data_IF_016085420344
#
_entry.id   IF_016085420344
#
_cell.length_a   1.000
_cell.length_b   1.000
_cell.length_c   1.000
_cell.angle_alpha   90.00
_cell.angle_beta   90.00
_cell.angle_gamma   90.00
#
_symmetry.space_group_name_H-M   'P 1'
#
loop_
_entity.id
_entity.type
_entity.pdbx_description
1 polymer ?
#
# COMPACT_ATOMS: atom_id res chain seq x y z
N UNK A 1 37.85 28.60 -36.91
CA UNK A 1 37.83 29.07 -35.51
C UNK A 1 37.13 28.34 -34.90
N UNK A 2 37.73 27.34 -33.57
CA UNK A 2 36.80 26.33 -33.18
C UNK A 2 36.75 27.26 -31.57
N UNK A 3 35.34 27.20 -31.23
CA UNK A 3 35.10 27.80 -29.95
C UNK A 3 36.31 27.03 -28.70
N UNK A 4 36.35 27.39 -27.52
CA UNK A 4 36.94 26.57 -26.51
C UNK A 4 35.93 25.65 -25.82
N UNK A 5 36.30 24.30 -25.76
CA UNK A 5 35.04 23.71 -24.88
C UNK A 5 35.32 24.32 -23.37
N UNK A 6 34.54 25.56 -23.16
CA UNK A 6 34.70 25.58 -21.55
C UNK A 6 34.80 24.11 -21.05
N UNK A 7 35.80 23.83 -20.16
CA UNK A 7 36.27 23.11 -19.14
C UNK A 7 35.33 23.14 -18.26
N UNK A 8 33.96 22.69 -17.94
CA UNK A 8 32.88 22.35 -16.67
C UNK A 8 33.88 21.39 -15.83
N UNK A 9 34.47 22.64 -14.95
CA UNK A 9 35.35 22.05 -13.67
C UNK A 9 34.34 21.10 -12.90
N UNK A 10 34.14 19.89 -12.62
CA UNK A 10 33.34 18.71 -12.33
C UNK A 10 32.86 18.86 -10.74
N UNK A 11 32.78 19.23 -10.05
CA UNK A 11 32.58 19.93 -8.88
C UNK A 11 31.47 21.01 -8.74
N UNK A 12 31.58 22.50 -9.38
CA UNK A 12 30.63 23.16 -9.95
C UNK A 12 29.18 22.42 -10.52
N UNK A 13 29.56 21.35 -11.85
CA UNK A 13 28.73 21.02 -12.58
C UNK A 13 27.65 19.57 -11.84
N UNK A 14 28.79 19.13 -10.53
CA UNK A 14 27.77 18.03 -9.67
C UNK A 14 26.68 19.55 -8.17
N UNK A 15 27.24 20.33 -8.09
CA UNK A 15 26.60 20.78 -6.79
C UNK A 15 25.06 21.14 -7.88
N UNK A 16 25.30 22.12 -9.11
CA UNK A 16 24.22 22.50 -10.02
C UNK A 16 22.94 21.61 -10.34
N UNK A 17 23.64 20.01 -10.41
CA UNK A 17 22.89 18.93 -10.78
C UNK A 17 22.00 18.25 -9.13
N UNK A 18 22.90 18.67 -7.97
CA UNK A 18 22.11 18.26 -6.80
C UNK A 18 21.12 19.60 -6.45
N UNK A 19 21.39 20.86 -6.64
CA UNK A 19 20.85 21.60 -5.98
C UNK A 19 19.57 21.63 -7.22
N UNK A 20 19.73 21.31 -8.34
CA UNK A 20 18.00 20.98 -9.49
C UNK A 20 17.42 19.59 -8.97
N UNK A 21 18.68 18.41 -8.14
CA UNK A 21 17.63 17.31 -7.56
C UNK A 21 16.62 18.02 -6.66
N UNK A 22 17.28 18.56 -5.66
CA UNK A 22 16.65 18.89 -4.26
C UNK A 22 15.72 19.80 -4.87
N UNK A 23 15.32 20.88 -5.65
CA UNK A 23 14.28 21.75 -5.55
C UNK A 23 13.53 20.92 -6.43
N UNK A 24 13.78 19.65 -6.97
CA UNK A 24 12.35 18.89 -7.58
C UNK A 24 12.53 19.31 -9.12
N UNK A 25 13.37 19.72 -9.56
CA UNK A 25 13.71 19.55 -11.13
C UNK A 25 14.26 18.55 -12.17
N UNK A 26 13.74 17.73 -11.91
CA UNK A 26 14.03 15.99 -12.55
C UNK A 26 14.36 15.99 -13.74
N UNK A 27 13.98 16.57 -14.77
CA UNK A 27 14.09 17.32 -16.15
C UNK A 27 15.81 17.53 -15.83
N UNK A 28 16.28 19.03 -15.16
CA UNK A 28 17.55 19.47 -15.20
C UNK A 28 18.35 19.26 -14.71
N UNK A 29 18.11 18.35 -13.62
CA UNK A 29 19.34 17.19 -12.88
C UNK A 29 19.37 16.07 -14.00
N UNK A 30 18.66 15.58 -14.36
CA UNK A 30 18.98 14.37 -15.23
C UNK A 30 19.74 14.87 -16.50
N UNK A 31 19.58 16.19 -16.80
CA UNK A 31 20.26 16.62 -17.99
C UNK A 31 21.81 16.91 -17.57
N UNK A 32 21.52 17.57 -16.42
CA UNK A 32 23.05 17.81 -15.68
C UNK A 32 24.54 16.69 -15.36
N UNK A 33 23.24 15.67 -14.86
CA UNK A 33 24.17 14.16 -14.77
C UNK A 33 24.93 13.59 -15.96
N UNK A 34 23.62 13.69 -16.91
CA UNK A 34 24.35 12.34 -17.70
C UNK A 34 25.36 13.81 -18.32
N UNK A 35 25.34 14.75 -19.16
CA UNK A 35 26.30 15.92 -19.40
C UNK A 35 27.73 15.61 -18.05
N UNK A 36 27.80 15.48 -16.68
CA UNK A 36 28.78 14.96 -16.40
C UNK A 36 29.68 13.48 -16.76
N UNK A 37 28.29 12.80 -17.11
CA UNK A 37 28.65 11.43 -17.31
C UNK A 37 29.37 11.31 -18.96
N UNK A 38 28.89 12.52 -19.97
CA UNK A 38 29.82 12.61 -21.17
C UNK A 38 30.98 12.56 -21.23
N UNK A 39 31.31 13.55 -20.13
CA UNK A 39 33.12 13.49 -19.67
C UNK A 39 33.33 13.10 -18.57
N UNK A 40 33.15 12.47 -17.79
CA UNK A 40 33.42 11.53 -16.96
C UNK A 40 32.13 10.48 -16.91
N UNK A 41 32.65 9.53 -17.85
CA UNK A 41 31.92 8.18 -17.54
C UNK A 41 31.46 7.54 -16.45
N UNK A 42 33.06 7.27 -15.16
CA UNK A 42 33.20 6.82 -14.31
C UNK A 42 32.98 7.53 -12.99
N UNK A 43 32.68 9.12 -13.22
CA UNK A 43 32.31 9.55 -12.04
C UNK A 43 30.86 8.74 -11.38
N UNK A 44 31.51 8.05 -9.88
CA UNK A 44 30.82 7.34 -8.97
C UNK A 44 29.45 8.13 -8.42
N UNK A 45 29.73 9.34 -7.81
CA UNK A 45 28.40 10.25 -7.62
C UNK A 45 27.58 10.58 -8.57
N UNK A 46 28.06 10.54 -9.53
CA UNK A 46 27.12 11.17 -10.85
C UNK A 46 26.58 10.14 -11.06
N UNK A 47 26.91 8.88 -11.38
CA UNK A 47 26.29 7.54 -11.54
C UNK A 47 24.98 7.41 -10.14
N UNK A 48 25.51 7.65 -9.68
CA UNK A 48 24.72 6.86 -7.69
C UNK A 48 23.70 7.99 -8.10
N UNK A 49 24.12 9.29 -8.37
CA UNK A 49 22.92 10.64 -7.80
C UNK A 49 21.95 9.88 -9.18
N UNK A 50 22.26 10.12 -10.23
CA UNK A 50 21.18 9.38 -11.45
C UNK A 50 20.16 8.66 -11.42
N UNK A 51 21.03 7.58 -10.54
CA UNK A 51 20.65 6.26 -10.22
C UNK A 51 19.53 6.34 -9.50
N UNK A 52 19.34 7.25 -8.57
CA UNK A 52 18.49 7.58 -7.38
C UNK A 52 17.42 8.44 -7.93
N UNK A 53 17.80 9.39 -8.82
CA UNK A 53 16.78 10.05 -9.67
C UNK A 53 15.69 9.18 -10.63
N UNK A 54 16.42 8.58 -11.16
CA UNK A 54 15.72 7.14 -11.80
C UNK A 54 14.82 6.75 -10.61
N UNK A 55 15.32 5.84 -10.00
CA UNK A 55 13.96 5.73 -8.91
C UNK A 55 13.35 5.93 -8.28
N UNK A 56 13.44 7.33 -8.00
CA UNK A 56 12.46 8.60 -7.42
C UNK A 56 11.19 8.30 -8.92
N UNK A 57 11.83 8.68 -10.02
CA UNK A 57 10.86 8.50 -11.25
C UNK A 57 10.59 6.69 -12.04
N UNK A 58 10.21 6.06 -11.08
CA UNK A 58 10.03 4.45 -11.19
C UNK A 58 10.73 3.87 -12.23
N UNK A 59 11.72 4.09 -12.53
CA UNK A 59 12.90 3.76 -13.49
C UNK A 59 13.46 2.64 -12.25
N UNK A 60 13.12 1.52 -11.75
CA UNK A 60 14.22 1.17 -10.57
C UNK A 60 15.23 0.25 -11.58
N UNK A 61 15.12 -0.14 -12.71
CA UNK A 61 16.19 -1.12 -13.51
C UNK A 61 17.10 -0.23 -14.14
N UNK A 62 17.01 0.97 -14.70
CA UNK A 62 18.00 2.24 -15.15
C UNK A 62 18.60 2.49 -13.71
N UNK A 63 18.07 3.02 -12.63
CA UNK A 63 18.50 3.18 -11.11
C UNK A 63 19.39 1.63 -10.59
N UNK A 64 18.96 0.78 -11.07
CA UNK A 64 19.78 -0.28 -10.27
C UNK A 64 21.04 0.05 -11.67
N UNK A 65 21.13 -0.50 -12.84
CA UNK A 65 22.47 -0.20 -13.48
C UNK A 65 23.30 0.31 -12.84
N UNK A 66 22.72 1.77 -12.81
CA UNK A 66 23.59 2.72 -12.94
C UNK A 66 24.70 2.92 -11.41
N UNK A 67 23.83 2.22 -10.56
CA UNK A 67 23.96 2.45 -9.10
C UNK A 67 25.50 1.04 -8.85
N UNK A 68 24.76 0.11 -9.80
CA UNK A 68 26.00 -1.38 -9.74
C UNK A 68 27.17 -0.29 -10.58
N UNK A 69 27.47 0.15 -11.46
CA UNK A 69 28.33 1.16 -12.03
C UNK A 69 28.81 2.09 -10.92
N UNK A 70 28.47 2.74 -10.11
CA UNK A 70 29.04 3.40 -9.09
C UNK A 70 29.75 2.57 -8.26
N UNK A 71 28.99 1.82 -7.68
CA UNK A 71 29.82 0.82 -6.92
C UNK A 71 31.02 0.06 -7.47
N UNK A 72 31.27 -0.13 -8.84
CA UNK A 72 32.30 -0.71 -9.42
C UNK A 72 33.64 0.00 -9.24
N UNK A 73 33.17 1.51 -9.08
CA UNK A 73 34.12 1.99 -8.55
C UNK A 73 34.83 2.88 -7.63
N UNK A 74 33.13 2.45 -6.72
CA UNK A 74 33.46 2.99 -5.32
C UNK A 74 32.97 1.33 -4.40
N UNK A 75 33.39 0.21 -4.08
CA UNK A 75 32.37 -1.09 -3.80
C UNK A 75 32.26 -1.05 -2.54
N UNK A 76 32.77 -0.40 -1.82
CA UNK A 76 32.73 -0.10 0.14
C UNK A 76 31.98 1.22 0.34
N UNK A 77 31.22 1.70 -0.23
CA UNK A 77 30.48 3.21 0.02
C UNK A 77 29.28 2.25 0.32
N UNK A 78 28.92 2.53 1.69
CA UNK A 78 27.75 1.97 2.56
C UNK A 78 26.69 2.48 2.05
N UNK A 79 26.41 4.06 1.86
CA UNK A 79 25.95 4.52 0.84
C UNK A 79 25.13 4.01 -0.02
N UNK A 80 25.83 4.09 -1.20
CA UNK A 80 25.74 3.18 -2.33
C UNK A 80 25.00 1.69 -2.18
N UNK A 81 25.56 0.89 -1.65
CA UNK A 81 25.31 -0.07 -1.04
C UNK A 81 23.57 -0.47 -0.66
N UNK A 82 23.15 0.67 0.93
CA UNK A 82 22.22 1.06 1.07
C UNK A 82 20.94 1.47 0.05
N UNK A 83 21.48 2.30 -0.74
CA UNK A 83 20.60 2.76 -2.13
C UNK A 83 20.41 1.93 -2.90
N UNK A 84 21.36 1.02 -3.40
CA UNK A 84 20.76 -0.54 -4.04
C UNK A 84 19.82 -1.35 -3.44
N UNK A 85 20.35 -1.42 -2.75
CA UNK A 85 19.26 -2.31 -1.32
C UNK A 85 17.94 -1.69 -1.49
N UNK A 86 17.71 -0.09 -1.09
CA UNK A 86 16.36 0.09 -1.27
C UNK A 86 16.07 -0.07 -3.02
N UNK A 87 16.81 -0.11 -3.96
CA UNK A 87 15.85 -0.37 -5.29
C UNK A 87 16.10 -1.57 -5.70
N UNK A 88 16.45 -2.66 -4.67
CA UNK A 88 16.48 -4.23 -5.00
C UNK A 88 14.80 -4.59 -4.62
N UNK A 89 14.58 -3.58 -2.99
CA UNK A 89 13.11 -3.94 -2.44
C UNK A 89 11.87 -3.30 -3.38
N UNK A 90 12.52 -1.99 -3.97
CA UNK A 90 11.00 -1.91 -4.62
C UNK A 90 10.71 -2.46 -5.88
N UNK A 91 12.09 -3.49 -6.18
CA UNK A 91 12.27 -4.58 -7.50
C UNK A 91 11.41 -6.01 -6.72
N UNK A 92 10.84 -5.59 -5.48
CA UNK A 92 10.60 -7.31 -5.16
C UNK A 92 11.49 -8.44 -4.62
N UNK A 93 12.89 -8.00 -5.04
CA UNK A 93 14.02 -8.77 -4.53
C UNK A 93 14.62 -8.17 -3.12
N UNK A 94 13.58 -9.40 -2.00
CA UNK A 94 13.71 -8.87 -0.73
C UNK A 94 15.12 -9.19 -0.32
N UNK A 95 15.40 -10.25 -0.50
CA UNK A 95 16.56 -11.11 0.04
C UNK A 95 17.77 -10.60 -0.44
N UNK A 96 17.89 -9.66 -1.86
CA UNK A 96 18.94 -9.14 -2.17
C UNK A 96 18.90 -7.63 -1.24
N UNK A 97 18.26 -7.54 -1.05
CA UNK A 97 18.04 -6.22 -0.59
C UNK A 97 18.82 -5.91 0.79
N UNK A 98 18.33 -7.44 1.70
CA UNK A 98 18.64 -7.49 2.97
C UNK A 98 20.54 -8.06 2.85
N UNK A 99 21.07 -8.26 1.87
CA UNK A 99 22.27 -8.60 1.78
C UNK A 99 23.44 -7.57 1.62
N UNK A 100 22.11 -6.60 0.71
CA UNK A 100 23.28 -5.62 0.42
C UNK A 100 23.32 -4.59 1.86
N UNK A 101 22.25 -4.30 2.79
CA UNK A 101 22.14 -3.66 4.01
C UNK A 101 22.95 -4.45 4.94
N UNK A 102 23.03 -5.30 4.89
CA UNK A 102 24.07 -6.27 5.72
C UNK A 102 25.46 -5.86 5.48
N UNK A 103 25.71 -5.96 3.87
CA UNK A 103 27.14 -5.32 3.48
C UNK A 103 27.47 -3.82 3.67
N UNK A 104 26.43 -2.76 3.54
CA UNK A 104 26.30 -1.64 4.22
C UNK A 104 26.47 -1.30 5.52
N UNK A 105 26.03 -1.83 6.77
CA UNK A 105 25.99 -2.16 8.19
C UNK A 105 27.06 -2.64 8.00
N UNK A 106 27.92 -3.58 7.62
CA UNK A 106 28.95 -4.10 8.26
C UNK A 106 30.40 -2.95 7.58
N UNK A 107 30.27 -1.77 6.97
CA UNK A 107 31.05 -0.78 6.58
C UNK A 107 30.64 0.60 7.51
N UNK A 108 29.18 0.43 8.19
CA UNK A 108 28.97 1.49 8.55
C UNK A 108 28.06 1.06 10.08
N UNK A 109 27.88 0.51 10.91
CA UNK A 109 27.02 -0.41 12.00
C UNK A 109 25.91 0.54 12.47
N UNK A 110 26.49 2.07 12.36
CA UNK A 110 25.44 2.91 13.36
C UNK A 110 24.19 3.86 12.19
N UNK A 111 24.06 3.04 11.09
CA UNK A 111 23.28 3.28 10.19
C UNK A 111 21.79 3.22 10.51
N UNK A 112 21.20 4.05 11.31
CA UNK A 112 20.40 3.74 12.22
C UNK A 112 18.70 3.48 10.82
N UNK A 113 19.09 4.34 9.16
CA UNK A 113 18.13 4.09 8.32
C UNK A 113 18.00 2.96 7.75
N UNK A 114 19.60 2.16 7.35
CA UNK A 114 19.59 0.64 6.85
C UNK A 114 19.25 -0.36 8.12
N UNK A 115 19.37 0.21 9.29
CA UNK A 115 18.54 -1.10 10.22
C UNK A 115 17.39 -0.78 10.33
N UNK A 116 16.11 0.47 10.11
CA UNK A 116 15.25 0.24 9.78
C UNK A 116 14.60 -0.03 8.27
N UNK A 117 15.35 0.02 7.16
CA UNK A 117 15.04 -0.42 6.24
C UNK A 117 15.39 -1.87 5.90
N UNK A 118 16.37 -2.36 6.68
CA UNK A 118 16.04 -3.82 7.20
C UNK A 118 14.93 -4.48 7.90
N UNK A 119 14.66 -4.01 8.95
CA UNK A 119 13.52 -4.63 9.72
C UNK A 119 12.10 -4.34 8.83
N UNK A 120 11.99 -3.20 8.29
CA UNK A 120 10.24 -3.32 7.33
C UNK A 120 10.62 -3.95 6.31
N UNK A 121 12.02 -4.63 5.43
CA UNK A 121 11.93 -6.36 4.86
C UNK A 121 11.72 -7.47 5.46
N UNK A 122 12.24 -7.43 6.73
CA UNK A 122 11.82 -8.66 7.49
C UNK A 122 10.01 -8.29 8.02
N UNK A 123 9.94 -7.65 8.10
CA UNK A 123 8.45 -7.13 8.11
C UNK A 123 7.74 -7.64 6.95
N UNK A 124 7.88 -7.31 5.54
CA UNK A 124 7.15 -8.02 4.41
C UNK A 124 7.88 -9.71 4.50
N UNK A 125 8.62 -9.75 5.04
CA UNK A 125 9.13 -11.42 4.96
C UNK A 125 8.49 -12.15 5.88
N UNK A 126 7.74 -11.41 7.14
CA UNK A 126 7.00 -11.93 8.05
C UNK A 126 7.99 -12.15 8.93
N UNK A 127 9.11 -12.03 8.94
CA UNK A 127 10.58 -12.12 10.30
C UNK A 127 10.05 -11.33 11.32
N UNK A 128 9.04 -11.35 12.35
CA UNK A 128 8.91 -10.03 13.13
C UNK A 128 10.15 -9.92 13.92
N UNK A 129 10.92 -11.01 14.73
CA UNK A 129 11.49 -10.93 15.67
C UNK A 129 12.83 -10.22 15.13
N UNK A 130 13.00 -10.80 13.65
CA UNK A 130 14.91 -10.20 13.72
C UNK A 130 14.31 -8.60 12.55
N UNK A 131 12.23 -8.48 12.41
CA UNK A 131 12.09 -7.20 12.56
C UNK A 131 12.36 -5.94 13.67
N UNK A 132 11.66 -6.73 14.56
CA UNK A 132 11.97 -6.11 15.94
C UNK A 132 13.41 -6.00 16.66
N UNK A 133 14.37 -6.62 16.34
CA UNK A 133 15.66 -6.43 16.55
C UNK A 133 16.49 -4.90 15.71
N UNK A 134 15.97 -4.76 14.32
CA UNK A 134 16.51 -3.99 13.69
C UNK A 134 15.64 -3.13 13.61
N UNK A 135 14.53 -2.27 14.02
CA UNK A 135 13.64 -1.28 14.50
C UNK A 135 14.72 -0.93 15.91
N UNK A 136 14.88 -1.84 16.92
CA UNK A 136 14.93 -1.67 18.28
C UNK A 136 16.93 -0.75 18.04
N UNK A 137 17.05 -1.48 17.62
CA UNK A 137 18.70 -1.28 16.76
C UNK A 137 18.89 0.30 15.98
N UNK A 138 17.50 0.78 15.26
CA UNK A 138 17.11 1.81 14.80
C UNK A 138 17.04 3.24 15.67
N UNK A 139 15.80 2.51 16.91
CA UNK A 139 15.37 3.57 18.28
C UNK A 139 16.76 4.09 18.92
N UNK A 140 17.47 3.10 18.99
CA UNK A 140 18.79 3.10 19.88
C UNK A 140 19.83 4.22 19.38
N UNK A 141 19.90 4.09 18.25
CA UNK A 141 21.39 5.27 17.34
C UNK A 141 19.95 6.20 16.87
N UNK A 142 18.92 6.28 16.47
CA UNK A 142 17.99 7.54 16.49
C UNK A 142 16.75 7.65 16.98
N UNK A 143 17.51 7.84 18.78
CA UNK A 143 15.65 8.09 19.55
C UNK A 143 14.78 8.78 19.45
N UNK A 144 14.81 9.98 18.74
CA UNK A 144 14.12 11.31 18.44
C UNK A 144 13.20 10.88 17.03
N UNK A 145 13.41 10.38 16.33
CA UNK A 145 12.97 9.69 15.05
C UNK A 145 11.67 8.83 15.40
N UNK A 146 10.25 9.13 14.93
CA UNK A 146 9.07 8.91 15.52
C UNK A 146 8.62 7.79 14.59
N UNK A 147 8.83 7.93 12.97
CA UNK A 147 8.99 6.58 11.95
C UNK A 147 9.49 5.29 12.71
N UNK A 148 10.66 5.35 13.14
CA UNK A 148 11.65 4.81 13.56
C UNK A 148 10.54 3.71 15.42
N UNK A 149 10.09 4.47 15.95
CA UNK A 149 9.01 4.35 17.02
C UNK A 149 7.70 3.48 16.38
N UNK A 150 6.84 3.77 15.69
CA UNK A 150 6.34 3.30 14.89
C UNK A 150 6.25 2.21 14.09
N UNK A 151 7.70 2.14 13.07
CA UNK A 151 7.50 1.06 12.77
C UNK A 151 8.35 -0.31 14.04
N UNK A 152 8.85 0.10 15.30
CA UNK A 152 8.61 -0.82 16.21
C UNK A 152 7.79 -1.47 17.05
N UNK A 153 7.01 -0.27 16.71
CA UNK A 153 5.46 -0.52 17.37
C UNK A 153 5.00 -1.69 16.44
N UNK A 154 4.80 -1.52 15.45
CA UNK A 154 4.17 -2.37 14.28
C UNK A 154 4.71 -3.94 14.59
N UNK A 155 6.28 -4.01 14.59
CA UNK A 155 6.74 -5.78 14.73
C UNK A 155 6.38 -5.65 15.78
N UNK A 156 5.83 -5.03 17.37
CA UNK A 156 5.55 -5.84 18.69
C UNK A 156 4.25 -6.16 18.97
N UNK A 157 3.71 -5.33 17.85
CA UNK A 157 1.59 -6.11 17.59
C UNK A 157 1.68 -7.32 16.92
N UNK A 158 2.36 -7.29 15.82
CA UNK A 158 2.63 -8.68 14.80
C UNK A 158 3.23 -9.45 15.79
N UNK A 159 3.63 -9.40 16.80
CA UNK A 159 4.11 -10.39 17.97
C UNK A 159 2.91 -10.23 19.19
N UNK A 160 2.45 -9.94 18.89
CA UNK A 160 1.16 -10.13 20.20
C UNK A 160 1.69 -8.97 21.37
N UNK A 161 2.70 -8.48 21.45
CA UNK A 161 3.54 -7.49 22.11
C UNK A 161 2.96 -6.00 22.85
N UNK A 162 1.96 -6.43 23.06
CA UNK A 162 0.67 -5.40 23.37
C UNK A 162 1.33 -4.08 24.13
N UNK A 163 1.63 -4.60 25.27
CA UNK A 163 2.06 -3.32 25.95
C UNK A 163 3.36 -2.28 25.74
N UNK A 164 4.36 -3.36 25.31
CA UNK A 164 5.39 -2.79 24.35
C UNK A 164 4.85 -1.74 23.02
N UNK A 165 4.24 -2.37 22.44
CA UNK A 165 3.65 -2.03 21.12
C UNK A 165 2.91 -0.72 21.81
N UNK A 166 2.33 -0.48 22.83
CA UNK A 166 1.50 0.66 22.99
C UNK A 166 2.91 1.69 23.42
N UNK A 167 3.98 1.42 23.99
CA UNK A 167 4.66 2.23 23.95
C UNK A 167 5.18 3.16 23.62
N UNK A 168 5.95 1.89 21.99
CA UNK A 168 6.33 2.51 21.24
C UNK A 168 5.38 3.26 20.31
N UNK A 169 4.55 2.78 20.37
CA UNK A 169 3.37 4.27 19.65
C UNK A 169 3.13 5.08 20.58
N UNK A 170 2.96 5.46 21.56
CA UNK A 170 2.82 6.62 22.25
C UNK A 170 4.44 7.53 22.27
N UNK A 171 5.51 6.87 22.44
CA UNK A 171 6.80 7.54 22.03
C UNK A 171 6.38 7.91 20.47
N UNK A 172 6.23 7.54 19.88
CA UNK A 172 6.01 7.69 18.14
C UNK A 172 5.17 9.74 17.98
N UNK A 173 4.00 9.29 18.78
CA UNK A 173 2.96 10.28 18.71
C UNK A 173 3.34 11.22 19.97
N UNK A 174 4.47 11.10 20.69
CA UNK A 174 4.91 11.91 21.36
C UNK A 174 6.26 12.82 20.49
N UNK A 175 6.43 12.39 20.02
CA UNK A 175 7.87 13.31 18.69
C UNK A 175 7.58 13.62 17.72
N UNK A 176 6.17 13.15 17.17
CA UNK A 176 5.20 13.65 15.53
C UNK A 176 3.74 13.65 16.41
N UNK A 177 2.95 14.79 16.64
CA UNK A 177 1.83 14.63 16.71
C UNK A 177 1.18 14.32 15.30
N UNK A 178 1.64 14.50 14.73
CA UNK A 178 0.78 14.28 13.48
C UNK A 178 0.93 13.14 12.46
N UNK A 179 1.41 11.96 13.11
CA UNK A 179 1.49 10.68 12.92
C UNK A 179 0.07 9.86 13.50
N UNK A 180 -0.56 9.89 12.25
CA UNK A 180 -1.88 9.58 12.38
C UNK A 180 -2.01 7.90 12.54
N UNK A 181 -0.86 7.28 11.59
CA UNK A 181 -0.89 6.41 11.53
C UNK A 181 -0.86 5.55 12.88
N UNK A 182 0.23 6.23 13.83
CA UNK A 182 0.97 5.57 15.03
C UNK A 182 -0.60 5.82 15.87
N UNK A 183 -1.46 6.51 16.26
CA UNK A 183 -2.19 7.43 16.85
C UNK A 183 -3.68 6.34 16.44
N UNK A 184 -3.76 5.86 15.15
CA UNK A 184 -4.80 4.78 15.29
C UNK A 184 -4.56 3.30 15.38
N UNK A 185 -3.32 2.95 15.13
CA UNK A 185 -2.72 1.93 16.22
C UNK A 185 -2.82 1.80 17.59
N UNK A 186 -2.75 2.94 18.10
CA UNK A 186 -2.87 3.23 19.65
C UNK A 186 -4.67 2.80 19.72
N UNK A 187 -5.41 3.39 19.19
CA UNK A 187 -7.02 3.40 19.26
C UNK A 187 -7.44 1.84 18.85
N UNK A 188 -6.44 1.20 18.37
CA UNK A 188 -6.51 -0.16 18.02
C UNK A 188 -6.21 -1.10 19.32
N UNK A 189 -5.53 -0.83 20.06
CA UNK A 189 -5.17 -1.38 20.59
C UNK A 189 -5.25 -0.93 22.13
N UNK A 190 -5.93 0.01 22.29
CA UNK A 190 -6.78 0.87 23.91
C UNK A 190 -8.30 0.20 23.77
N UNK A 191 -8.49 0.02 22.20
CA UNK A 191 -9.76 0.16 22.05
C UNK A 191 -11.00 1.22 21.74
N UNK A 192 -10.08 2.51 21.46
CA UNK A 192 -10.77 4.10 21.53
C UNK A 192 -11.45 3.83 20.00
N UNK A 193 -12.81 4.37 20.06
CA UNK A 193 -13.75 4.44 18.85
C UNK A 193 -13.37 5.17 17.98
N UNK A 194 -13.00 4.54 16.82
CA UNK A 194 -12.87 5.48 15.18
C UNK A 194 -13.93 5.00 14.46
N UNK A 195 -14.42 6.31 13.96
CA UNK A 195 -15.25 5.69 12.76
C UNK A 195 -14.55 4.68 11.29
N UNK A 196 -13.65 5.49 10.79
CA UNK A 196 -12.22 5.31 9.85
C UNK A 196 -11.41 5.16 10.36
N UNK A 197 -10.21 4.70 9.05
CA UNK A 197 -9.05 4.24 9.55
C UNK A 197 -8.64 5.86 9.14
N UNK A 198 -7.07 6.22 9.31
CA UNK A 198 -6.85 7.31 8.28
C UNK A 198 -6.35 7.06 7.34
N UNK A 199 -6.82 8.08 5.99
CA UNK A 199 -6.40 7.65 4.80
C UNK A 199 -4.91 7.56 4.57
N UNK A 200 -4.14 8.47 4.85
CA UNK A 200 -2.52 8.49 4.89
C UNK A 200 -2.34 6.79 5.59
N UNK A 201 -2.78 6.61 6.79
CA UNK A 201 -2.66 4.58 6.92
C UNK A 201 -3.14 3.71 5.92
N UNK A 202 -4.10 4.02 5.50
CA UNK A 202 -4.58 2.68 4.46
C UNK A 202 -3.08 3.11 3.17
N UNK A 203 -3.29 4.43 3.05
CA UNK A 203 -2.72 4.44 1.50
C UNK A 203 -1.24 3.94 1.62
N UNK A 204 -0.46 3.83 3.00
CA UNK A 204 0.81 3.26 3.22
C UNK A 204 0.80 1.84 3.17
N UNK A 205 -0.53 1.74 4.29
CA UNK A 205 -0.75 0.20 3.73
C UNK A 205 -0.53 -0.68 2.58
N UNK A 206 -1.00 -0.17 1.56
CA UNK A 206 -1.20 -0.36 0.21
C UNK A 206 -0.32 -0.34 -0.53
N UNK A 207 0.68 0.33 -0.32
CA UNK A 207 1.79 1.31 -1.06
C UNK A 207 2.36 -0.27 -0.20
N UNK A 208 3.09 -0.62 0.65
CA UNK A 208 3.26 -1.87 1.15
C UNK A 208 3.38 -2.80 0.55
N UNK A 209 1.89 -3.53 0.51
CA UNK A 209 1.28 -4.70 -0.09
C UNK A 209 1.83 -4.22 -1.67
N UNK A 210 2.32 -3.47 -2.64
CA UNK A 210 2.16 -3.10 -3.62
C UNK A 210 3.61 -4.06 -4.30
N UNK A 211 4.07 -3.43 -3.42
CA UNK A 211 5.99 -4.03 -3.06
C UNK A 211 6.05 -5.84 -3.21
N UNK A 212 4.92 -6.09 -2.08
CA UNK A 212 5.45 -7.57 -2.56
C UNK A 212 4.22 -8.17 -3.27
N UNK A 213 3.34 -7.79 -4.23
CA UNK A 213 2.77 -8.10 -5.00
C UNK A 213 3.16 -9.12 -5.40
N UNK A 214 4.30 -9.54 -6.85
CA UNK A 214 4.61 -10.61 -6.92
C UNK A 214 4.60 -12.11 -6.59
N UNK A 215 5.01 -11.68 -4.93
CA UNK A 215 5.17 -12.52 -4.00
C UNK A 215 3.62 -13.60 -2.89
N UNK A 216 2.83 -12.01 -3.14
CA UNK A 216 1.44 -12.86 -2.74
C UNK A 216 0.82 -13.44 -3.78
N UNK A 217 1.42 -13.10 -5.44
CA UNK A 217 1.19 -13.94 -6.51
C UNK A 217 1.36 -15.01 -6.37
N UNK A 218 2.91 -15.23 -6.29
CA UNK A 218 3.40 -16.23 -6.10
C UNK A 218 3.40 -17.58 -5.28
N UNK A 219 3.16 -17.39 -4.11
CA UNK A 219 3.29 -18.27 -2.97
C UNK A 219 1.79 -18.60 -2.45
N UNK A 220 0.64 -18.53 -3.43
CA UNK A 220 -0.43 -18.98 -2.94
C UNK A 220 -1.25 -18.13 -1.73
N UNK A 221 -1.00 -17.07 -1.23
CA UNK A 221 -1.97 -16.96 0.18
C UNK A 221 -3.22 -17.69 -0.13
N UNK A 222 -3.64 -18.36 -0.71
CA UNK A 222 -5.32 -18.39 -0.47
C UNK A 222 -6.23 -17.42 -0.37
N UNK A 223 -5.66 -16.55 -1.16
CA UNK A 223 -6.64 -14.92 -1.18
C UNK A 223 -7.33 -15.13 -1.85
N UNK A 224 -8.81 -15.38 -1.51
CA UNK A 224 -10.01 -15.83 -1.85
C UNK A 224 -11.07 -14.63 -1.93
N UNK A 225 -10.99 -13.55 -1.41
CA UNK A 225 -12.23 -13.17 -1.44
C UNK A 225 -12.72 -12.19 -2.85
N UNK A 226 -11.91 -11.90 -4.34
CA UNK A 226 -12.67 -11.77 -5.40
C UNK A 226 -13.37 -13.01 -5.82
N UNK A 227 -12.93 -14.44 -5.75
CA UNK A 227 -13.47 -15.25 -6.13
C UNK A 227 -15.12 -15.45 -5.24
N UNK A 228 -14.58 -15.61 -4.24
CA UNK A 228 -15.95 -15.81 -3.21
C UNK A 228 -16.54 -14.42 -3.87
N UNK A 229 -16.48 -13.14 -4.05
CA UNK A 229 -17.68 -12.05 -4.27
C UNK A 229 -18.34 -12.33 -5.50
N UNK A 230 -17.77 -13.20 -6.46
CA UNK A 230 -17.96 -13.75 -8.07
C UNK A 230 -19.30 -14.60 -7.70
N UNK A 231 -18.63 -15.58 -6.65
CA UNK A 231 -19.40 -16.83 -6.54
C UNK A 231 -20.58 -16.62 -5.64
N UNK A 232 -20.71 -15.88 -4.99
CA UNK A 232 -22.17 -15.47 -4.37
C UNK A 232 -23.11 -14.68 -5.24
N UNK A 233 -22.22 -13.54 -5.88
CA UNK A 233 -22.92 -12.85 -7.09
C UNK A 233 -23.73 -13.80 -7.80
N UNK A 234 -22.74 -14.82 -8.69
CA UNK A 234 -23.38 -15.57 -9.38
C UNK A 234 -24.76 -16.32 -9.08
N UNK A 235 -25.25 -16.44 -7.72
CA UNK A 235 -26.11 -17.37 -7.37
C UNK A 235 -27.35 -16.30 -7.19
N UNK A 236 -27.08 -15.00 -7.48
CA UNK A 236 -28.39 -14.21 -7.63
C UNK A 236 -28.95 -13.35 -8.37
N UNK A 237 -27.59 -13.36 -10.00
CA UNK A 237 -27.96 -13.32 -10.92
C UNK A 237 -28.34 -13.99 -12.15
N UNK A 238 -29.32 -13.66 -12.86
CA UNK A 238 -29.55 -14.57 -14.37
C UNK A 238 -28.08 -14.90 -14.98
N UNK A 239 -28.52 -16.26 -15.55
CA UNK A 239 -27.11 -16.72 -16.36
C UNK A 239 -26.82 -15.48 -17.31
N UNK A 240 -25.53 -15.32 -17.49
CA UNK A 240 -25.35 -14.14 -18.93
C UNK A 240 -25.42 -12.65 -18.42
N UNK A 241 -26.28 -12.29 -17.28
CA UNK A 241 -26.20 -11.25 -16.97
C UNK A 241 -24.92 -10.53 -17.49
N UNK A 242 -25.00 -8.94 -17.65
CA UNK A 242 -24.00 -8.10 -17.86
C UNK A 242 -24.44 -6.51 -17.72
N UNK A 243 -24.22 -6.29 -16.32
CA UNK A 243 -24.25 -4.98 -15.37
C UNK A 243 -23.50 -3.89 -16.86
N UNK A 244 -24.49 -2.96 -16.77
CA UNK A 244 -24.06 -1.78 -17.73
C UNK A 244 -22.69 -1.02 -17.03
N UNK A 245 -22.75 -0.88 -16.00
CA UNK A 245 -21.67 0.10 -15.06
C UNK A 245 -21.21 -0.21 -13.60
N UNK A 246 -20.08 -1.24 -13.31
CA UNK A 246 -19.60 -1.81 -12.17
C UNK A 246 -18.45 -0.79 -11.79
N UNK A 247 -18.77 -0.56 -10.51
CA UNK A 247 -17.76 -0.16 -9.82
C UNK A 247 -16.95 -0.70 -8.51
N UNK A 248 -15.71 -0.69 -8.75
CA UNK A 248 -14.58 -1.69 -7.29
C UNK A 248 -14.40 -0.38 -6.62
N UNK A 249 -15.12 -0.61 -5.50
CA UNK A 249 -14.76 0.36 -4.35
C UNK A 249 -13.32 0.38 -3.85
N UNK A 250 -12.55 -0.52 -3.57
CA UNK A 250 -11.13 -0.76 -3.63
C UNK A 250 -10.21 -1.55 -4.16
N UNK A 251 -10.37 -1.67 -5.51
CA UNK A 251 -9.54 -2.30 -6.58
C UNK A 251 -8.56 -2.86 -6.33
N UNK A 252 -7.39 -2.51 -5.74
CA UNK A 252 -6.11 -2.83 -5.14
C UNK A 252 -5.08 -2.70 -6.24
N UNK A 253 -4.34 -3.87 -6.23
CA UNK A 253 -3.78 -4.29 -7.84
C UNK A 253 -4.39 -4.81 -8.94
N UNK A 254 -6.08 -4.98 -8.72
CA UNK A 254 -7.21 -5.60 -9.78
C UNK A 254 -7.17 -6.76 -9.93
N UNK A 255 -7.33 -7.57 -8.76
CA UNK A 255 -7.56 -8.78 -8.98
C UNK A 255 -8.91 -8.94 -9.01
N UNK A 256 -10.03 -8.18 -8.64
CA UNK A 256 -11.26 -8.28 -8.36
C UNK A 256 -11.96 -8.00 -9.58
N UNK A 257 -11.37 -7.05 -10.68
CA UNK A 257 -11.61 -6.61 -12.06
C UNK A 257 -11.18 -7.86 -12.73
N UNK A 258 -10.17 -8.74 -12.69
CA UNK A 258 -9.92 -9.66 -13.36
C UNK A 258 -11.07 -10.69 -13.30
N UNK A 259 -11.64 -10.64 -11.71
CA UNK A 259 -12.54 -12.37 -11.79
C UNK A 259 -13.89 -10.82 -12.25
N UNK A 260 -14.31 -10.20 -12.21
CA UNK A 260 -15.82 -9.92 -12.62
C UNK A 260 -15.77 -9.15 -14.02
N UNK A 261 -14.60 -8.73 -15.12
CA UNK A 261 -14.59 -8.37 -16.15
C UNK A 261 -15.66 -8.60 -17.03
N UNK A 262 -16.36 -9.94 -17.54
CA UNK A 262 -16.72 -10.44 -18.19
C UNK A 262 -18.29 -9.97 -18.30
N UNK A 263 -18.54 -9.70 -16.51
CA UNK A 263 -19.80 -9.15 -16.23
C UNK A 263 -20.33 -8.20 -16.24
N UNK A 264 -19.27 -7.06 -16.75
CA UNK A 264 -19.43 -5.65 -17.24
C UNK A 264 -19.39 -5.05 -18.12
N UNK A 265 -20.03 -3.93 -18.56
CA UNK A 265 -19.81 -3.29 -20.01
C UNK A 265 -18.71 -2.50 -20.01
N UNK A 266 -18.66 -1.67 -18.69
CA UNK A 266 -17.99 -1.23 -17.96
C UNK A 266 -17.98 -1.28 -16.65
N UNK A 267 -16.49 -1.14 -16.34
CA UNK A 267 -15.58 -1.29 -15.09
C UNK A 267 -14.55 0.02 -14.40
N UNK A 268 -15.22 0.24 -13.37
CA UNK A 268 -14.34 1.56 -12.82
C UNK A 268 -13.52 0.78 -11.93
N UNK A 269 -12.60 1.08 -11.76
CA UNK A 269 -11.55 0.63 -10.32
C UNK A 269 -11.53 2.01 -9.18
N UNK A 270 -11.25 2.08 -8.12
CA UNK A 270 -10.97 3.05 -7.45
C UNK A 270 -10.13 2.18 -6.20
N UNK A 271 -9.22 3.58 -5.85
CA UNK A 271 -7.66 2.78 -4.90
C UNK A 271 -7.58 4.08 -4.65
N UNK A 272 -6.72 4.56 -3.35
CA UNK A 272 -5.91 4.98 -2.34
C UNK A 272 -3.98 5.24 -2.85
N UNK A 273 -4.12 4.09 -3.50
CA UNK A 273 -2.66 3.81 -3.59
C UNK A 273 -2.55 4.43 -4.93
N UNK A 274 -1.57 4.60 -5.29
CA UNK A 274 -0.79 5.22 -6.58
C UNK A 274 -0.20 3.95 -7.06
N UNK A 275 0.36 2.96 -6.22
CA UNK A 275 0.97 2.27 -6.79
C UNK A 275 0.54 1.06 -7.36
N UNK A 276 -0.95 0.71 -6.07
CA UNK A 276 -1.87 -0.59 -6.37
C UNK A 276 -2.64 -0.20 -7.55
N UNK A 277 -3.05 1.07 -8.16
CA UNK A 277 -3.40 1.43 -9.33
C UNK A 277 -2.54 1.39 -10.45
N UNK A 278 -1.44 1.51 -10.26
CA UNK A 278 0.04 0.92 -11.31
C UNK A 278 -0.11 -0.32 -11.80
N UNK A 279 -0.21 -1.45 -11.33
CA UNK A 279 -0.33 -2.67 -10.86
C UNK A 279 -1.63 -3.21 -11.58
N UNK A 280 -2.96 -1.98 -11.02
CA UNK A 280 -4.39 -2.91 -11.90
C UNK A 280 -4.23 -2.23 -13.37
N UNK A 281 -3.94 -1.16 -13.56
CA UNK A 281 -3.59 -1.09 -15.03
C UNK A 281 -3.00 -1.89 -15.98
N UNK A 282 -1.94 -2.66 -15.22
CA UNK A 282 -1.12 -3.55 -16.32
C UNK A 282 -1.64 -5.03 -16.27
N UNK A 283 -3.15 -5.07 -15.76
CA UNK A 283 -4.11 -6.37 -15.94
C UNK A 283 -4.92 -6.18 -17.33
N UNK A 284 -5.12 -4.42 -17.43
CA UNK A 284 -6.15 -4.02 -18.79
C UNK A 284 -7.16 -4.86 -18.09
N UNK A 285 -8.12 -4.90 -16.86
CA UNK A 285 -9.49 -4.96 -16.95
C UNK A 285 -10.67 -3.81 -16.58
N UNK A 286 -9.48 -2.82 -16.17
CA UNK A 286 -10.62 -1.19 -15.96
C UNK A 286 -10.74 -0.59 -16.95
N UNK A 287 -12.19 0.36 -17.31
CA UNK A 287 -12.05 0.90 -18.49
C UNK A 287 -11.39 2.06 -17.91
N UNK A 288 -11.71 2.50 -16.77
CA UNK A 288 -11.35 3.51 -15.67
C UNK A 288 -10.86 3.59 -14.26
N UNK A 289 -9.26 4.02 -13.91
CA UNK A 289 -8.95 3.73 -12.81
C UNK A 289 -8.54 5.45 -12.13
N UNK A 290 -9.16 5.62 -10.42
CA UNK A 290 -8.97 6.61 -10.04
C UNK A 290 -8.36 6.75 -8.46
N UNK A 291 -7.85 7.52 -8.54
CA UNK A 291 -6.75 7.74 -7.13
C UNK A 291 -7.73 9.01 -6.64
N UNK A 292 -8.73 7.99 -5.31
CA UNK A 292 -9.56 8.78 -4.45
C UNK A 292 -9.87 7.74 -3.14
N UNK A 293 -10.28 8.43 -2.06
CA UNK A 293 -11.15 7.68 -1.31
C UNK A 293 -12.69 7.15 -1.97
N UNK A 294 -13.30 6.61 -1.62
CA UNK A 294 -14.91 6.05 -1.67
C UNK A 294 -16.46 6.90 -1.43
N UNK A 295 -15.88 8.21 -0.56
CA UNK A 295 -16.74 9.05 -0.25
C UNK A 295 -16.70 10.06 -1.23
N UNK A 296 -15.28 10.80 -1.50
CA UNK A 296 -15.03 11.48 -2.39
C UNK A 296 -15.70 11.24 -3.98
N UNK A 297 -14.94 9.76 -4.42
CA UNK A 297 -15.55 9.67 -5.69
C UNK A 297 -16.81 9.33 -5.60
N UNK A 298 -17.66 8.71 -4.60
CA UNK A 298 -18.80 8.97 -5.03
C UNK A 298 -19.60 9.89 -5.02
N UNK A 299 -18.99 11.35 -5.02
CA UNK A 299 -19.75 12.29 -5.03
C UNK A 299 -20.19 12.67 -6.18
N UNK A 300 -19.14 11.97 -7.23
CA UNK A 300 -19.49 12.34 -9.13
C UNK A 300 -20.85 11.70 -8.99
N UNK A 301 -21.27 12.51 -10.12
CA UNK A 301 -22.43 11.51 -10.87
C UNK A 301 -21.83 10.68 -11.70
N UNK A 302 -22.67 9.04 -10.85
CA UNK A 302 -22.54 7.94 -11.62
C UNK A 302 -23.98 7.16 -11.17
N UNK A 303 -24.50 6.25 -12.05
CA UNK A 303 -25.48 5.11 -12.28
C UNK A 303 -24.90 3.90 -12.56
N UNK A 304 -24.78 3.39 -10.99
CA UNK A 304 -23.95 1.83 -11.17
C UNK A 304 -25.14 0.82 -11.34
N UNK A 305 -24.75 -0.31 -11.62
CA UNK A 305 -26.06 -1.56 -11.24
C UNK A 305 -24.99 -2.75 -10.59
N UNK A 306 -23.59 -2.56 -10.55
CA UNK A 306 -23.02 -3.31 -9.94
C UNK A 306 -22.23 -2.78 -9.21
N UNK A 307 -21.88 -2.80 -7.61
CA UNK A 307 -20.37 -2.26 -6.61
C UNK A 307 -20.00 -3.54 -6.01
N UNK A 308 -18.60 -3.23 -5.80
CA UNK A 308 -17.64 -4.17 -5.42
C UNK A 308 -17.10 -3.19 -4.39
N UNK A 309 -16.75 -4.22 -3.13
CA UNK A 309 -15.91 -4.10 -2.16
C UNK A 309 -14.91 -5.14 -1.48
N UNK A 310 -14.05 -5.26 -1.88
CA UNK A 310 -13.33 -6.79 -1.29
C UNK A 310 -12.20 -6.04 -0.45
N UNK A 311 -12.36 -6.59 0.63
CA UNK A 311 -11.16 -5.86 1.70
C UNK A 311 -11.12 -4.63 2.18
N UNK A 312 -11.91 -4.00 1.28
CA UNK A 312 -11.95 -2.19 1.75
C UNK A 312 -12.15 -1.75 2.54
N UNK A 313 -13.72 -2.35 3.04
CA UNK A 313 -14.74 -1.86 4.18
C UNK A 313 -14.22 -2.38 5.27
N UNK A 314 -12.68 -3.09 5.67
CA UNK A 314 -12.45 -3.30 6.92
C UNK A 314 -11.50 -2.14 7.20
N UNK A 315 -11.40 -1.34 6.37
CA UNK A 315 -10.64 0.19 6.58
C UNK A 315 -11.90 1.43 7.01
N UNK A 316 -13.38 1.21 7.22
CA UNK A 316 -14.23 1.72 7.17
C UNK A 316 -14.97 1.29 8.35
N UNK A 317 -15.57 1.80 9.72
CA UNK A 317 -15.86 1.04 10.94
C UNK A 317 -17.58 1.41 10.43
N UNK A 318 -17.61 2.70 10.51
CA UNK A 318 -19.22 3.22 10.64
C UNK A 318 -19.50 3.15 9.04
N UNK A 319 -20.00 2.54 8.20
CA UNK A 319 -20.87 2.18 7.04
C UNK A 319 -21.74 3.32 6.69
N UNK A 320 -22.31 3.96 7.20
CA UNK A 320 -23.42 4.92 7.16
C UNK A 320 -23.60 5.99 6.37
N UNK A 321 -22.15 6.75 6.17
CA UNK A 321 -21.60 7.02 5.12
C UNK A 321 -21.69 6.58 3.43
N UNK A 322 -21.34 5.29 3.26
CA UNK A 322 -21.04 4.52 2.28
C UNK A 322 -22.55 3.99 1.65
N UNK A 323 -23.35 4.20 2.45
CA UNK A 323 -24.59 3.28 2.14
C UNK A 323 -25.24 4.50 2.02
N UNK A 324 -25.22 5.61 2.18
CA UNK A 324 -25.73 6.83 2.07
C UNK A 324 -25.30 7.29 0.68
N UNK A 325 -23.86 7.48 0.65
CA UNK A 325 -23.53 7.86 -0.98
C UNK A 325 -23.67 7.11 -2.42
N UNK A 326 -23.77 5.71 -1.63
CA UNK A 326 -24.02 4.73 -2.72
C UNK A 326 -25.72 4.73 -3.46
N UNK A 327 -26.42 5.45 -2.38
CA UNK A 327 -28.32 5.28 -2.59
C UNK A 327 -28.42 6.46 -3.78
N UNK A 328 -27.53 7.25 -3.58
CA UNK A 328 -27.58 8.64 -4.97
C UNK A 328 -27.28 8.08 -6.10
N UNK A 329 -27.06 6.97 -6.14
CA UNK A 329 -25.83 6.52 -7.22
C UNK A 329 -26.37 4.87 -7.87
N UNK A 330 -27.72 4.79 -7.67
CA UNK A 330 -27.77 3.50 -7.81
C UNK A 330 -28.83 3.40 -9.34
N UNK A 331 -28.68 2.39 -9.90
CA UNK A 331 -29.69 1.93 -10.72
C UNK A 331 -30.49 0.80 -10.56
N UNK A 332 -31.92 0.83 -11.02
CA UNK A 332 -32.85 -0.04 -10.19
C UNK A 332 -32.10 -1.23 -10.40
N UNK A 333 -32.62 -2.12 -9.52
CA UNK A 333 -31.80 -3.75 -9.27
C UNK A 333 -30.48 -3.54 -9.16
N UNK A 334 -29.31 -2.55 -8.93
CA UNK A 334 -28.21 -2.40 -8.30
C UNK A 334 -27.79 -3.67 -7.46
N UNK A 335 -26.59 -4.27 -7.43
CA UNK A 335 -26.38 -5.39 -6.73
C UNK A 335 -25.08 -4.61 -5.88
N UNK A 336 -24.81 -5.27 -4.74
CA UNK A 336 -23.59 -4.55 -3.93
C UNK A 336 -23.28 -6.07 -2.86
N UNK A 337 -22.10 -6.35 -3.31
CA UNK A 337 -21.49 -7.54 -2.97
C UNK A 337 -20.03 -7.12 -2.17
N UNK A 338 -19.73 -7.33 -1.25
CA UNK A 338 -18.84 -6.87 -0.24
C UNK A 338 -18.17 -8.01 0.64
N UNK A 339 -17.34 -7.86 1.30
CA UNK A 339 -16.17 -8.66 2.36
C UNK A 339 -16.03 -7.48 3.49
N UNK A 340 -16.80 -8.28 4.69
CA UNK A 340 -15.90 -7.48 6.33
C UNK A 340 -15.34 -8.41 6.64
N UNK A 341 -14.55 -8.45 8.28
CA UNK A 341 -14.41 -9.15 9.16
C UNK A 341 -15.45 -9.36 9.72
N UNK A 342 -15.67 -10.45 10.43
CA UNK A 342 -17.11 -11.17 11.28
C UNK A 342 -16.92 -10.28 12.75
N UNK A 343 -17.84 -9.71 12.98
CA UNK A 343 -17.54 -8.90 14.68
C UNK A 343 -19.20 -9.74 15.46
N UNK A 344 -19.07 -10.23 16.30
CA UNK A 344 -20.26 -11.35 16.65
C UNK A 344 -21.44 -10.68 17.97
N UNK A 345 -20.54 -8.65 17.79
CA UNK A 345 -21.52 -7.95 18.76
C UNK A 345 -22.83 -7.61 17.56
N UNK A 346 -23.27 -6.11 17.87
CA UNK A 346 -24.27 -6.03 16.91
C UNK A 346 -23.96 -4.50 16.13
N UNK A 347 -22.94 -3.78 16.53
CA UNK A 347 -21.88 -3.00 15.64
C UNK A 347 -20.64 -3.30 14.65
N UNK A 348 -19.65 -2.27 14.58
CA UNK A 348 -18.49 -2.95 14.29
C UNK A 348 -17.43 -2.09 15.74
N UNK A 349 -16.24 -2.83 15.28
CA UNK A 349 -15.41 -2.96 16.47
C UNK A 349 -14.30 -2.84 15.47
N UNK A 350 -13.30 -1.45 15.90
CA UNK A 350 -11.70 -1.58 15.95
C UNK A 350 -10.66 -2.99 16.33
N UNK A 351 -10.32 -3.61 15.39
CA UNK A 351 -9.76 -4.84 15.89
C UNK A 351 -8.37 -4.35 16.64
N UNK A 352 -7.42 -4.93 17.29
CA UNK A 352 -5.89 -4.48 17.48
C UNK A 352 -4.84 -4.68 16.53
N UNK A 353 -6.15 -5.54 15.43
CA UNK A 353 -4.67 -5.59 13.73
C UNK A 353 -4.88 -4.23 13.19
N UNK A 354 -5.89 -3.04 13.61
CA UNK A 354 -6.22 -1.64 12.85
C UNK A 354 -7.23 -1.88 11.80
N UNK A 355 -7.88 -3.10 11.86
CA UNK A 355 -8.98 -3.04 11.22
C UNK A 355 -10.02 -3.39 11.85
N UNK A 356 -11.34 -2.85 11.04
CA UNK A 356 -12.49 -2.83 11.58
C UNK A 356 -13.50 -4.34 11.13
N UNK A 357 -13.94 -5.16 11.92
CA UNK A 357 -15.46 -6.25 12.11
C UNK A 357 -16.44 -5.62 12.02
N UNK A 358 -17.15 -5.69 11.30
CA UNK A 358 -19.02 -5.57 11.45
C UNK A 358 -19.67 -6.72 11.95
N UNK A 359 -20.22 -6.42 12.66
CA UNK A 359 -21.55 -7.57 13.16
C UNK A 359 -22.44 -7.44 11.42
N UNK A 360 -23.32 -8.60 12.03
CA UNK A 360 -24.52 -8.98 10.45
C UNK A 360 -26.15 -8.11 10.91
N UNK A 361 -26.39 -8.15 11.99
CA UNK A 361 -27.30 -7.01 12.91
C UNK A 361 -26.78 -5.27 12.30
N UNK A 362 -25.90 -5.25 12.49
CA UNK A 362 -25.60 -3.90 12.23
C UNK A 362 -25.12 -3.63 10.30
N UNK A 363 -24.76 -4.78 9.48
CA UNK A 363 -25.20 -4.76 8.27
C UNK A 363 -26.23 -5.01 7.65
N UNK A 364 -27.43 -5.58 8.33
CA UNK A 364 -28.37 -5.85 7.97
C UNK A 364 -29.24 -4.47 8.44
N UNK A 365 -29.10 -3.93 9.36
CA UNK A 365 -30.12 -2.71 9.55
C UNK A 365 -29.51 -1.13 8.68
N UNK A 366 -28.18 -0.99 7.68
CA UNK A 366 -28.36 -0.89 7.19
C UNK A 366 -28.46 -0.71 5.61
N UNK A 367 -28.77 -2.22 5.61
CA UNK A 367 -28.94 -2.34 4.39
C UNK A 367 -30.47 -2.20 4.19
N UNK A 368 -31.59 -2.28 5.59
CA UNK A 368 -33.02 -2.11 5.67
C UNK A 368 -33.19 -0.60 5.44
N UNK A 369 -32.60 0.81 6.22
CA UNK A 369 -32.42 1.84 6.28
C UNK A 369 -32.53 2.73 4.61
N UNK A 370 -31.49 1.64 3.88
CA UNK A 370 -31.17 2.50 2.81
C UNK A 370 -32.16 1.37 1.60
N UNK A 371 -32.90 0.55 1.83
CA UNK A 371 -34.03 0.06 1.38
C UNK A 371 -33.27 -1.07 0.12
N UNK A 372 -31.99 -1.88 0.57
CA UNK A 372 -31.49 -2.90 0.07
C UNK A 372 -32.30 -4.39 1.23
N UNK A 373 -32.13 -5.43 -0.10
CA UNK A 373 -32.45 -6.49 0.41
C UNK A 373 -31.19 -7.53 0.69
N UNK A 374 -31.28 -8.00 1.50
CA UNK A 374 -30.09 -8.66 1.66
C UNK A 374 -30.39 -10.38 1.26
N UNK A 375 -29.85 -10.47 -0.02
CA UNK A 375 -30.40 -11.66 -0.80
C UNK A 375 -29.03 -12.68 0.09
N UNK A 376 -27.87 -12.15 0.29
CA UNK A 376 -27.13 -13.32 0.78
C UNK A 376 -26.01 -12.67 1.86
N UNK A 377 -25.47 -13.65 3.38
CA UNK A 377 -24.82 -13.60 3.89
C UNK A 377 -23.51 -14.73 4.50
N UNK A 378 -22.34 -14.56 3.59
CA UNK A 378 -22.01 -16.31 4.03
C UNK A 378 -20.73 -16.51 4.55
N UNK A 379 -20.62 -16.78 5.35
CA UNK A 379 -19.30 -17.09 6.53
C UNK A 379 -18.28 -17.88 5.75
N UNK A 380 -17.05 -17.24 5.77
CA UNK A 380 -16.11 -17.86 4.66
C UNK A 380 -14.69 -17.05 5.33
N UNK A 381 -14.10 -18.13 5.44
CA UNK A 381 -12.46 -17.95 5.74
C UNK A 381 -12.14 -17.22 4.53
N UNK A 382 -11.90 -15.50 4.44
CA UNK A 382 -11.71 -14.86 3.71
C UNK A 382 -10.33 -14.50 2.78
N UNK A 383 -9.17 -14.78 3.47
CA UNK A 383 -7.91 -15.09 3.52
C UNK A 383 -7.13 -15.63 4.85
N UNK A 384 -5.69 -16.19 4.57
CA UNK A 384 -4.75 -17.02 5.47
C UNK A 384 -3.82 -15.62 6.25
N UNK A 385 -3.89 -15.72 7.32
CA UNK A 385 -3.24 -14.53 8.17
C UNK A 385 -1.87 -15.35 9.00
N UNK A 386 -0.85 -16.35 8.91
CA UNK A 386 -0.55 -17.01 9.31
C UNK A 386 -1.21 -18.56 9.22
N UNK A 387 -0.83 -19.30 10.34
CA UNK A 387 -1.61 -20.42 10.53
C UNK A 387 -3.05 -20.11 11.12
N UNK A 388 -3.48 -18.94 11.40
CA UNK A 388 -4.94 -18.77 11.45
C UNK A 388 -5.48 -18.13 10.07
N UNK A 389 -7.08 -18.38 9.86
CA UNK A 389 -7.96 -18.04 9.05
C UNK A 389 -8.41 -17.03 9.28
N UNK A 390 -8.68 -15.68 8.27
CA UNK A 390 -9.29 -14.80 9.04
C UNK A 390 -10.58 -14.82 8.32
N UNK A 391 -11.67 -15.16 9.15
CA UNK A 391 -13.10 -15.17 9.55
C UNK A 391 -13.78 -14.00 8.71
N UNK A 392 -14.52 -14.03 7.89
CA UNK A 392 -15.48 -13.07 7.35
C UNK A 392 -16.60 -13.25 7.06
N UNK A 393 -17.38 -12.46 6.61
CA UNK A 393 -19.17 -12.64 5.71
C UNK A 393 -19.00 -12.01 4.43
N UNK A 394 -19.25 -12.26 3.32
CA UNK A 394 -19.31 -12.13 2.04
C UNK A 394 -20.84 -11.80 1.94
N UNK A 395 -21.04 -10.77 1.94
CA UNK A 395 -22.80 -10.22 1.54
C UNK A 395 -23.22 -9.80 -0.18
N UNK A 396 -24.34 -10.15 0.01
CA UNK A 396 -25.08 -9.95 -1.29
C UNK A 396 -26.02 -9.45 -1.06
N UNK A 397 -26.26 -7.47 -1.27
CA UNK A 397 -27.31 -6.87 -1.20
C UNK A 397 -28.06 -6.61 -3.10
N UNK A 398 -29.08 -6.59 -2.51
CA UNK A 398 -29.74 -6.10 -4.06
C UNK A 398 -30.87 -4.33 -3.88
N UNK A 399 -30.31 -4.06 -4.54
CA UNK A 399 -31.66 -2.30 -3.96
C UNK A 399 -32.85 -2.51 -5.35
N UNK A 400 -33.88 -1.91 -4.49
CA UNK A 400 -35.26 -1.86 -4.58
C UNK A 400 -36.17 -3.59 -5.15
N UNK A 401 -37.30 -3.03 -5.38
CA UNK A 401 -38.27 -3.91 -5.25
C UNK A 401 -38.47 -5.31 -6.57
N UNK A 402 -38.04 -6.63 -5.99
CA UNK A 402 -38.61 -7.85 -6.85
C UNK A 402 -37.80 -8.59 -6.60
#
# INVERSE_FOLDING_TARGET
>A
MSAPRKSMSGKPALDQALAAHQSGDVRTAARLYRAILEHQPRNANALHLLGLLLHQTDDHSGAERLIRRALAEKPDSALFLGNLGRVLKAKGDLLGALGLYGQALARNPDDAGAHNNMGNIYLSLRRYEEALASFTRACVLAPDTAAMHYNRGNALSRLGRDDEALQAFYKATALDDGNVSADHMLAALTGARRDSAPEAYVEDLFDSYADSFDVELQEGLGYRVPSLLREALLRHVEPGRRFRHAVDLGCGTGLSGLVIRDLAERLTGIDLSARMLANARKRNCYDELHKQNILEFLKRRGRYDLVLAADVLIYVGALEATFAALDAHLAPSAHFVFSVEADPGDGFTLLKTGRFAHSRPYIQGLADRHGWRLCEAMQASLRRHFDRQIEGTVYVLRHGAG
#
